data_IF_890537048597
#
_entry.id   IF_890537048597
#
_cell.length_a   1.000
_cell.length_b   1.000
_cell.length_c   1.000
_cell.angle_alpha   90.00
_cell.angle_beta   90.00
_cell.angle_gamma   90.00
#
_symmetry.space_group_name_H-M   'P 1'
#
loop_
_entity.id
_entity.type
_entity.pdbx_description
1 polymer ?
#
# COMPACT_ATOMS: atom_id res chain seq x y z
N UNK A 1 -2.22 27.49 -2.21
CA UNK A 1 -2.99 26.25 -2.41
C UNK A 1 -1.94 25.33 -3.58
N UNK A 2 -2.06 24.13 -2.90
CA UNK A 2 -0.95 22.85 -3.77
C UNK A 2 -1.21 22.74 -5.16
N UNK A 3 -0.96 22.85 -5.83
CA UNK A 3 -0.40 22.53 -7.23
C UNK A 3 -0.60 21.19 -7.09
N UNK A 4 -2.07 20.81 -7.52
CA UNK A 4 -2.61 19.50 -7.60
C UNK A 4 -3.27 18.90 -9.09
N UNK A 5 -2.43 17.94 -9.70
CA UNK A 5 -2.81 18.09 -11.19
C UNK A 5 -4.13 16.61 -11.32
N UNK A 6 -5.20 16.88 -11.38
CA UNK A 6 -6.43 15.73 -11.62
C UNK A 6 -6.18 15.36 -12.88
N UNK A 7 -6.22 13.49 -12.94
CA UNK A 7 -5.45 13.11 -14.30
C UNK A 7 -6.49 11.74 -13.96
N UNK A 8 -6.83 11.13 -15.32
CA UNK A 8 -7.82 9.58 -15.54
C UNK A 8 -6.37 8.72 -16.20
N UNK A 9 -6.39 7.78 -15.61
CA UNK A 9 -5.67 6.67 -15.87
C UNK A 9 -6.36 5.30 -15.31
N UNK A 10 -6.05 4.10 -16.29
CA UNK A 10 -6.52 2.69 -16.30
C UNK A 10 -6.21 2.08 -15.43
N UNK A 11 -6.70 1.67 -14.25
CA UNK A 11 -5.64 0.58 -13.04
C UNK A 11 -6.42 -0.32 -13.15
N UNK A 12 -5.65 -1.95 -13.20
CA UNK A 12 -7.15 -2.77 -13.23
C UNK A 12 -7.97 -2.64 -14.45
N UNK A 13 -8.67 -3.47 -14.53
CA UNK A 13 -9.62 -3.12 -15.72
C UNK A 13 -10.80 -2.07 -15.92
N UNK A 14 -10.43 -1.14 -15.30
CA UNK A 14 -11.41 0.34 -15.44
C UNK A 14 -10.29 1.54 -14.96
N UNK A 15 -10.75 2.83 -15.71
CA UNK A 15 -10.46 4.13 -15.41
C UNK A 15 -10.50 4.63 -14.17
N UNK A 16 -9.72 5.10 -13.49
CA UNK A 16 -9.50 5.71 -11.97
C UNK A 16 -9.01 7.22 -12.25
N UNK A 17 -10.10 8.08 -11.33
CA UNK A 17 -9.31 9.67 -11.06
C UNK A 17 -8.24 9.83 -10.12
N UNK A 18 -6.93 10.21 -10.70
CA UNK A 18 -6.17 10.17 -9.62
C UNK A 18 -5.60 12.12 -9.44
N UNK A 19 -5.22 12.04 -8.28
CA UNK A 19 -4.30 13.27 -8.03
C UNK A 19 -2.91 12.96 -7.80
N UNK A 20 -1.72 14.31 -9.04
CA UNK A 20 -0.59 14.17 -8.41
C UNK A 20 -0.54 15.25 -7.72
N UNK A 21 0.33 14.88 -6.98
CA UNK A 21 0.71 16.63 -6.09
C UNK A 21 2.37 16.64 -5.33
N UNK A 22 2.89 17.19 -5.40
CA UNK A 22 4.21 17.34 -5.68
C UNK A 22 4.74 18.25 -4.48
N UNK A 23 5.04 18.18 -3.10
CA UNK A 23 5.34 18.82 -1.99
C UNK A 23 6.41 19.68 -2.30
N UNK A 24 6.54 20.94 -2.35
CA UNK A 24 8.02 21.41 -2.57
C UNK A 24 9.24 21.45 -1.77
N UNK A 25 8.87 20.98 -0.35
CA UNK A 25 9.99 20.40 -0.09
C UNK A 25 10.73 18.96 0.33
N UNK A 26 9.72 18.35 -0.95
CA UNK A 26 9.79 16.87 -0.94
C UNK A 26 11.54 16.42 -2.07
N UNK A 27 12.29 15.83 -1.63
CA UNK A 27 13.59 15.62 -2.37
C UNK A 27 12.84 14.67 -3.72
N UNK A 28 13.48 14.59 -4.61
CA UNK A 28 13.30 13.41 -5.81
C UNK A 28 13.35 11.85 -5.15
N UNK A 29 14.51 12.01 -4.45
CA UNK A 29 14.76 10.72 -3.61
C UNK A 29 13.68 10.01 -2.73
N UNK A 30 12.88 11.08 -1.72
CA UNK A 30 12.08 10.58 -1.01
C UNK A 30 11.15 9.83 -1.42
N UNK A 31 10.16 8.87 -0.68
CA UNK A 31 9.31 7.97 -0.95
C UNK A 31 8.04 8.85 -2.17
N UNK A 32 7.89 8.01 -2.63
CA UNK A 32 6.14 7.88 -3.06
C UNK A 32 5.53 7.73 -2.08
N UNK A 33 4.38 8.74 -1.79
CA UNK A 33 2.88 8.04 -1.27
C UNK A 33 2.04 7.65 -2.13
N UNK A 34 1.25 6.40 -2.02
CA UNK A 34 0.30 6.15 -2.68
C UNK A 34 -1.05 5.87 -1.42
N UNK A 35 -2.29 7.00 -1.41
CA UNK A 35 -3.23 6.81 -0.86
C UNK A 35 -5.02 6.65 -1.70
N UNK A 36 -5.31 5.80 -1.17
CA UNK A 36 -6.50 5.10 -1.72
C UNK A 36 -7.71 5.28 -1.32
N UNK A 37 -8.75 6.02 -1.59
CA UNK A 37 -9.86 6.74 -1.57
C UNK A 37 -9.13 8.18 -1.17
N UNK A 38 -8.30 8.53 -2.59
CA UNK A 38 -8.04 10.03 -2.85
C UNK A 38 -8.65 10.99 -2.36
N UNK A 39 -9.88 11.09 -2.85
CA UNK A 39 -11.00 12.49 -2.94
C UNK A 39 -11.09 12.48 -0.86
N UNK A 40 -11.49 11.55 -0.44
CA UNK A 40 -11.84 11.28 0.97
C UNK A 40 -10.97 12.06 1.51
N UNK A 41 -9.33 11.53 1.52
CA UNK A 41 -8.62 12.34 2.47
C UNK A 41 -8.26 13.49 2.10
N UNK A 42 -7.89 13.77 0.56
CA UNK A 42 -7.69 15.21 0.28
C UNK A 42 -8.56 16.40 0.88
N UNK A 43 -10.29 15.92 0.42
CA UNK A 43 -11.07 16.60 1.18
C UNK A 43 -11.26 16.65 2.81
N UNK A 44 -10.04 15.71 3.37
CA UNK A 44 -9.82 15.69 4.46
C UNK A 44 -8.38 16.72 5.38
N UNK A 45 -8.13 17.34 4.13
CA UNK A 45 -6.71 18.18 4.50
C UNK A 45 -5.45 18.14 4.18
N UNK A 46 -5.56 16.05 3.85
CA UNK A 46 -4.45 15.87 3.52
C UNK A 46 -3.24 16.37 2.89
N UNK A 47 -3.55 17.08 1.82
CA UNK A 47 -2.42 17.54 1.33
C UNK A 47 -1.80 18.89 1.60
N UNK A 48 -2.39 19.92 2.37
CA UNK A 48 -2.31 20.84 3.13
C UNK A 48 -1.37 19.81 4.67
N UNK A 49 -2.17 19.38 4.93
CA UNK A 49 -0.82 18.44 6.40
C UNK A 49 0.41 18.32 5.64
N UNK A 50 0.58 17.71 4.60
CA UNK A 50 2.08 17.13 3.61
C UNK A 50 2.72 18.46 3.42
N UNK A 51 2.54 19.36 2.73
CA UNK A 51 2.91 20.28 2.64
C UNK A 51 3.50 21.08 3.81
N UNK A 52 3.03 20.76 5.33
CA UNK A 52 3.99 21.21 6.39
C UNK A 52 4.68 20.28 6.70
N UNK A 53 4.73 19.08 6.61
CA UNK A 53 5.78 18.43 6.70
C UNK A 53 7.37 18.38 7.05
N UNK A 54 8.14 18.53 7.67
CA UNK A 54 9.07 19.27 7.56
C UNK A 54 10.25 18.15 6.77
N UNK A 55 9.91 16.97 6.76
CA UNK A 55 10.30 15.57 5.49
C UNK A 55 9.32 15.11 4.38
N UNK A 56 8.65 16.02 3.65
CA UNK A 56 7.57 15.37 3.08
C UNK A 56 7.61 14.06 2.17
N UNK A 57 7.11 13.44 1.58
CA UNK A 57 7.42 12.61 -0.10
C UNK A 57 7.72 13.52 -0.75
N UNK A 58 8.33 12.71 -2.13
CA UNK A 58 8.62 13.11 -2.85
C UNK A 58 7.19 13.46 -3.65
N UNK A 59 6.50 12.65 -3.98
CA UNK A 59 5.00 12.95 -4.41
C UNK A 59 3.85 12.30 -4.44
N UNK A 60 2.93 12.82 -4.04
CA UNK A 60 1.58 12.11 -3.57
C UNK A 60 0.68 11.84 -4.63
N UNK A 61 0.06 10.78 -4.87
CA UNK A 61 -0.52 10.06 -5.89
C UNK A 61 -1.29 9.54 -5.52
N UNK A 62 -2.56 10.30 -5.01
CA UNK A 62 -4.43 9.49 -4.72
C UNK A 62 -4.98 8.95 -5.58
N UNK A 63 -5.70 7.86 -5.14
CA UNK A 63 -6.54 7.25 -6.64
C UNK A 63 -7.46 7.35 -5.98
N UNK A 64 -8.51 7.52 -6.43
CA UNK A 64 -10.16 7.68 -6.34
C UNK A 64 -10.70 5.99 -6.85
N UNK A 65 -11.40 5.26 -6.39
CA UNK A 65 -12.21 4.76 -6.60
C UNK A 65 -13.65 4.81 -6.88
N UNK A 66 -14.01 5.71 -6.94
CA UNK A 66 -15.10 6.09 -7.64
C UNK A 66 -15.30 6.08 -9.04
N UNK A 67 -16.16 5.34 -9.59
CA UNK A 67 -16.62 5.05 -11.20
C UNK A 67 -16.30 6.52 -12.16
N UNK A 68 -15.42 6.27 -12.99
CA UNK A 68 -15.44 7.38 -14.32
C UNK A 68 -16.82 6.93 -15.28
N UNK A 69 -17.46 7.69 -14.86
CA UNK A 69 -18.50 7.84 -16.04
C UNK A 69 -19.81 9.07 -15.66
N UNK A 70 -20.17 9.47 -17.12
CA UNK A 70 -21.47 10.23 -16.94
C UNK A 70 -22.82 10.40 -16.18
N UNK A 71 -23.01 9.21 -15.63
CA UNK A 71 -24.36 8.33 -15.09
C UNK A 71 -24.19 9.31 -13.87
N UNK A 72 -23.52 10.13 -13.62
CA UNK A 72 -23.82 10.69 -11.91
C UNK A 72 -23.05 9.24 -10.93
N UNK A 73 -23.49 9.69 -9.33
CA UNK A 73 -23.05 8.47 -8.54
C UNK A 73 -24.08 7.36 -8.47
N UNK A 74 -23.66 6.05 -9.47
CA UNK A 74 -23.71 5.24 -8.85
C UNK A 74 -23.37 4.47 -8.09
N UNK A 75 -23.32 4.15 -6.74
CA UNK A 75 -23.26 3.80 -5.45
C UNK A 75 -22.83 2.14 -5.28
N UNK A 76 -23.58 1.66 -6.31
CA UNK A 76 -23.25 -0.07 -5.85
C UNK A 76 -22.06 -0.02 -6.87
N UNK A 77 -22.31 0.36 -8.38
CA UNK A 77 -20.79 0.43 -8.74
C UNK A 77 -19.54 1.14 -8.19
N UNK A 78 -19.82 2.12 -7.19
CA UNK A 78 -18.45 2.71 -6.54
C UNK A 78 -18.10 1.22 -5.48
N UNK A 79 -18.86 0.87 -4.57
CA UNK A 79 -18.87 -0.28 -3.74
C UNK A 79 -17.89 -1.47 -4.34
N UNK A 80 -18.54 -1.82 -5.64
CA UNK A 80 -17.99 -3.05 -6.67
C UNK A 80 -16.69 -2.79 -7.08
N UNK A 81 -16.58 -1.69 -7.39
CA UNK A 81 -15.17 -1.18 -8.26
C UNK A 81 -14.20 -0.83 -7.03
N UNK A 82 -14.34 -0.34 -6.10
CA UNK A 82 -13.48 0.14 -4.79
C UNK A 82 -12.98 -1.41 -4.60
N UNK A 83 -14.18 -2.71 -4.11
CA UNK A 83 -13.88 -3.78 -3.97
C UNK A 83 -12.61 -4.87 -4.84
N UNK A 84 -13.15 -4.59 -6.02
CA UNK A 84 -12.61 -5.47 -7.21
C UNK A 84 -10.77 -4.76 -7.25
N UNK A 85 -10.54 -3.52 -7.17
CA UNK A 85 -9.59 -2.95 -6.71
C UNK A 85 -8.39 -2.90 -5.33
N UNK A 86 -9.54 -2.92 -3.96
CA UNK A 86 -8.77 -3.20 -3.11
C UNK A 86 -8.57 -4.65 -1.97
N UNK A 87 -9.62 -5.34 -2.46
CA UNK A 87 -9.51 -6.65 -1.62
C UNK A 87 -8.37 -7.35 -2.58
N UNK A 88 -7.05 -7.42 -1.87
CA UNK A 88 -5.81 -8.16 -2.14
C UNK A 88 -5.91 -8.82 -3.76
N UNK A 89 -5.79 -7.27 -4.59
CA UNK A 89 -6.31 -7.49 -6.49
C UNK A 89 -4.22 -7.46 -7.10
N UNK A 90 -3.85 -8.37 -7.49
CA UNK A 90 -2.92 -9.15 -7.65
C UNK A 90 -2.63 -7.76 -9.31
N UNK A 91 -3.73 -7.55 -9.78
CA UNK A 91 -3.56 -6.65 -11.23
C UNK A 91 -3.29 -5.61 -10.47
N UNK A 92 -4.17 -4.52 -9.69
CA UNK A 92 -4.20 -3.93 -9.41
C UNK A 92 -2.93 -3.61 -8.43
N UNK A 93 -2.52 -4.05 -8.08
CA UNK A 93 -1.19 -3.69 -7.14
C UNK A 93 0.09 -3.61 -8.50
N UNK A 94 0.14 -4.65 -9.51
CA UNK A 94 1.25 -4.56 -10.00
C UNK A 94 0.67 -3.23 -11.07
N UNK A 95 -0.16 -2.72 -11.10
CA UNK A 95 -0.84 -1.66 -12.40
C UNK A 95 -0.47 -0.01 -11.62
N UNK A 96 -0.34 -0.19 -10.14
CA UNK A 96 -0.03 0.99 -8.78
C UNK A 96 1.50 1.44 -9.36
N UNK A 97 2.09 0.15 -8.87
CA UNK A 97 3.80 -0.37 -9.35
C UNK A 97 4.21 0.56 -10.56
N UNK A 98 3.43 -0.23 -11.24
CA UNK A 98 3.82 0.89 -12.87
C UNK A 98 3.30 2.08 -12.95
N UNK A 99 2.47 2.53 -12.15
CA UNK A 99 1.99 3.86 -12.17
C UNK A 99 3.27 5.10 -11.57
N UNK A 100 3.43 4.47 -10.44
CA UNK A 100 4.46 5.06 -9.22
C UNK A 100 6.29 4.86 -10.00
N UNK A 101 6.74 4.08 -11.23
CA UNK A 101 7.91 4.20 -11.80
C UNK A 101 7.89 5.13 -12.70
N UNK A 102 6.88 4.95 -13.62
CA UNK A 102 6.60 6.05 -14.62
C UNK A 102 6.29 7.65 -13.79
N UNK A 103 5.90 7.78 -12.39
CA UNK A 103 5.04 9.02 -11.55
C UNK A 103 6.58 9.98 -11.28
N UNK A 104 7.47 8.82 -11.10
CA UNK A 104 8.48 9.52 -9.82
C UNK A 104 9.90 8.30 -10.06
N UNK A 105 10.73 8.37 -10.95
CA UNK A 105 11.45 7.06 -11.72
C UNK A 105 13.01 7.78 -10.93
N UNK A 106 12.98 8.98 -10.21
CA UNK A 106 14.23 9.08 -9.36
C UNK A 106 13.68 9.12 -8.03
N UNK A 107 12.71 8.36 -7.46
CA UNK A 107 12.26 7.94 -5.78
C UNK A 107 13.40 6.20 -5.95
N UNK A 108 14.25 6.62 -4.89
CA UNK A 108 14.90 5.37 -4.22
C UNK A 108 14.68 4.45 -3.55
N UNK A 109 13.15 5.34 -2.34
CA UNK A 109 13.02 4.57 -1.24
C UNK A 109 11.56 3.75 -1.39
N UNK A 110 11.54 2.82 -0.81
CA UNK A 110 10.31 2.18 -1.09
C UNK A 110 9.10 3.09 -0.69
N UNK A 111 7.95 2.90 -1.97
CA UNK A 111 6.67 3.80 -1.94
C UNK A 111 5.98 3.49 -0.46
N UNK A 112 5.58 4.56 -0.08
CA UNK A 112 4.48 3.88 1.05
C UNK A 112 3.14 4.26 0.53
N UNK A 113 2.21 3.14 0.90
CA UNK A 113 0.70 2.85 0.55
C UNK A 113 -0.04 2.64 1.59
N UNK A 114 -1.15 3.79 1.18
CA UNK A 114 -1.68 3.94 2.74
C UNK A 114 -3.28 4.03 2.36
N UNK A 115 -4.00 3.55 3.22
CA UNK A 115 -5.39 3.56 2.99
C UNK A 115 -6.26 3.56 4.13
N UNK A 116 -7.49 3.38 3.86
CA UNK A 116 -9.07 3.08 5.33
C UNK A 116 -9.58 1.49 4.70
N UNK A 117 -10.05 1.32 6.25
CA UNK A 117 -10.60 -0.19 5.53
C UNK A 117 -10.02 -0.64 4.47
N UNK A 118 -10.49 -1.15 3.48
CA UNK A 118 -10.28 -2.32 1.94
C UNK A 118 -9.01 -1.45 1.57
N UNK A 119 -8.60 -0.25 1.83
CA UNK A 119 -7.43 0.68 1.68
C UNK A 119 -6.57 0.34 2.45
N UNK A 120 -6.33 0.25 3.52
CA UNK A 120 -5.79 -0.45 5.08
C UNK A 120 -5.12 -2.13 4.43
N UNK A 121 -6.20 -2.95 3.73
CA UNK A 121 -6.06 -4.02 3.19
C UNK A 121 -5.27 -3.97 2.22
N UNK A 122 -5.57 -3.56 1.65
CA UNK A 122 -4.57 -2.90 0.38
C UNK A 122 -3.49 -3.01 0.51
N UNK A 123 -2.66 -1.82 1.16
CA UNK A 123 -1.88 -1.71 2.08
C UNK A 123 -0.42 -2.60 2.60
N UNK A 124 -1.60 -3.63 3.30
CA UNK A 124 -1.04 -4.68 3.82
C UNK A 124 -0.46 -5.35 2.26
N UNK A 125 -1.46 -5.62 2.21
CA UNK A 125 -1.25 -6.85 0.88
C UNK A 125 -0.15 -6.61 -0.32
N UNK A 126 -0.26 -5.25 -0.17
CA UNK A 126 1.04 -4.33 -1.20
C UNK A 126 2.13 -4.85 -0.73
N UNK A 127 2.86 -4.78 0.65
CA UNK A 127 3.91 -4.81 1.51
C UNK A 127 3.81 -5.71 1.44
N UNK A 128 2.95 -6.95 1.67
CA UNK A 128 3.44 -8.59 1.34
C UNK A 128 3.79 -9.12 -0.23
N UNK A 129 3.19 -7.98 -1.25
CA UNK A 129 3.30 -8.65 -2.10
C UNK A 129 4.69 -8.07 -2.94
N UNK A 130 5.06 -7.13 -2.66
CA UNK A 130 6.19 -6.59 -3.05
C UNK A 130 6.92 -5.48 -2.06
N UNK A 131 7.61 -6.67 -1.03
CA UNK A 131 7.98 -6.11 0.47
C UNK A 131 9.44 -5.44 -0.02
N UNK A 132 10.18 -5.21 -1.37
CA UNK A 132 11.45 -4.59 -2.02
C UNK A 132 10.79 -3.56 -2.60
N UNK A 133 9.39 -3.19 -2.83
CA UNK A 133 8.96 -2.04 -3.38
C UNK A 133 8.11 -1.30 -2.75
N UNK A 134 7.30 -2.00 -1.81
CA UNK A 134 6.28 -1.02 -0.83
C UNK A 134 6.18 -1.35 0.87
N UNK A 135 5.56 0.14 1.55
CA UNK A 135 5.40 0.10 3.12
C UNK A 135 3.89 -0.06 3.25
N UNK A 136 3.27 -0.13 4.05
CA UNK A 136 2.16 -0.40 4.42
C UNK A 136 2.01 0.80 5.63
N UNK A 137 0.75 1.95 5.10
CA UNK A 137 0.19 2.54 6.53
C UNK A 137 -1.79 2.06 6.58
N UNK A 138 -2.22 1.19 7.24
CA UNK A 138 -2.84 0.29 7.21
C UNK A 138 -4.23 0.83 8.50
N UNK A 139 -4.99 1.81 8.20
CA UNK A 139 -6.20 2.45 8.88
C UNK A 139 -7.16 1.44 8.94
N UNK A 140 -7.52 0.67 10.31
CA UNK A 140 -9.25 0.48 10.32
C UNK A 140 -8.90 -1.05 8.79
N UNK A 141 -7.96 -1.73 8.96
CA UNK A 141 -8.28 -2.50 7.77
C UNK A 141 -8.95 -3.87 7.97
N UNK A 142 -9.98 -3.86 6.47
CA UNK A 142 -10.63 -5.24 6.55
C UNK A 142 -10.18 -6.49 6.41
N UNK A 143 -9.27 -7.16 7.53
CA UNK A 143 -8.57 -8.24 7.45
C UNK A 143 -9.51 -9.48 7.36
N UNK A 144 -11.09 -9.61 8.01
CA UNK A 144 -12.13 -10.27 7.27
C UNK A 144 -12.26 -10.92 6.21
N UNK A 145 -11.59 -10.12 4.87
CA UNK A 145 -11.79 -10.14 3.62
C UNK A 145 -10.73 -11.59 2.83
N UNK A 146 -11.56 -12.03 2.41
CA UNK A 146 -10.79 -12.89 0.87
C UNK A 146 -11.02 -12.97 0.13
N UNK A 147 -9.38 -12.95 -0.42
CA UNK A 147 -9.39 -12.39 -1.99
C UNK A 147 -10.68 -13.57 -3.19
N UNK A 148 -10.83 -13.57 -4.70
CA UNK A 148 -11.25 -14.45 -5.20
C UNK A 148 -11.02 -15.71 -5.43
N UNK A 149 -9.79 -16.34 -4.11
CA UNK A 149 -9.59 -17.47 -4.62
C UNK A 149 -9.93 -17.82 -3.34
N UNK A 150 -10.67 -16.87 -2.28
CA UNK A 150 -11.27 -17.73 -0.76
C UNK A 150 -9.67 -17.49 0.48
N UNK A 151 -8.33 -16.82 -0.30
CA UNK A 151 -7.33 -16.61 0.52
C UNK A 151 -7.68 -15.36 1.79
N UNK A 152 -7.21 -15.67 3.10
CA UNK A 152 -6.97 -14.46 3.88
C UNK A 152 -5.84 -13.62 3.54
N UNK A 153 -5.66 -12.48 4.16
CA UNK A 153 -4.77 -11.86 4.23
C UNK A 153 -2.83 -12.21 4.18
N UNK A 154 -3.29 -12.84 5.11
CA UNK A 154 -2.06 -13.66 5.78
C UNK A 154 -1.42 -15.30 5.27
N UNK A 155 -1.95 -15.72 4.03
CA UNK A 155 -1.84 -16.44 3.15
C UNK A 155 -0.97 -16.08 1.61
N UNK A 156 -0.77 -15.31 2.35
CA UNK A 156 -0.37 -13.91 0.78
C UNK A 156 1.54 -13.78 1.43
N UNK A 157 1.37 -13.94 2.58
CA UNK A 157 2.99 -13.71 3.29
C UNK A 157 4.16 -14.89 2.15
N UNK A 158 4.79 -13.68 1.76
CA UNK A 158 6.30 -14.66 0.67
C UNK A 158 6.51 -15.57 1.43
N UNK A 159 6.60 -17.03 0.99
CA UNK A 159 7.54 -18.24 1.20
C UNK A 159 8.69 -18.18 0.96
N UNK A 160 9.78 -18.57 1.99
CA UNK A 160 11.21 -19.11 1.74
C UNK A 160 11.12 -19.61 0.34
N UNK A 161 10.44 -20.47 -0.35
CA UNK A 161 10.54 -20.92 -1.41
C UNK A 161 10.58 -20.17 -2.49
N UNK A 162 9.36 -18.78 -2.97
CA UNK A 162 9.43 -18.02 -3.65
C UNK A 162 10.13 -16.70 -3.48
N UNK A 163 11.04 -16.84 -2.58
CA UNK A 163 12.38 -15.42 -2.77
C UNK A 163 13.37 -16.18 -3.55
N UNK A 164 13.26 -17.48 -4.16
CA UNK A 164 14.49 -18.21 -4.73
C UNK A 164 14.64 -18.24 -6.37
N UNK A 165 12.96 -18.41 -6.44
CA UNK A 165 12.56 -18.43 -7.90
C UNK A 165 12.35 -17.40 -8.55
N UNK A 166 12.60 -15.70 -8.36
CA UNK A 166 12.66 -14.80 -8.32
C UNK A 166 13.97 -14.08 -8.94
N UNK A 167 15.03 -15.22 -8.38
CA UNK A 167 16.53 -14.86 -8.76
C UNK A 167 16.93 -15.84 -9.60
N UNK A 168 16.13 -16.93 -10.31
CA UNK A 168 16.37 -17.76 -11.03
C UNK A 168 16.03 -18.02 -12.60
N UNK A 169 14.98 -17.40 -13.34
CA UNK A 169 14.79 -17.03 -15.02
C UNK A 169 16.36 -16.80 -15.46
N UNK A 170 16.95 -17.92 -15.90
CA UNK A 170 18.44 -17.57 -16.78
C UNK A 170 18.84 -19.21 -17.09
N UNK A 171 18.32 -19.98 -18.41
CA UNK A 171 18.69 -21.21 -19.23
C UNK A 171 19.71 -21.93 -18.26
N UNK A 172 18.81 -23.45 -18.78
CA UNK A 172 19.86 -24.53 -18.15
C UNK A 172 20.60 -24.89 -19.71
N UNK A 173 21.75 -24.51 -19.59
CA UNK A 173 22.89 -25.40 -20.31
C UNK A 173 23.86 -26.12 -19.47
N UNK A 174 24.41 -27.70 -19.51
CA UNK A 174 25.49 -28.06 -18.88
C UNK A 174 26.99 -27.30 -19.34
N UNK A 175 27.83 -27.18 -18.35
CA UNK A 175 29.36 -26.89 -18.52
C UNK A 175 30.03 -27.26 -16.81
N UNK A 176 30.81 -28.53 -17.01
CA UNK A 176 31.35 -28.75 -15.99
C UNK A 176 32.15 -27.77 -14.95
N UNK A 177 32.06 -27.89 -13.54
CA UNK A 177 32.45 -26.99 -12.30
C UNK A 177 34.16 -26.68 -12.22
N UNK A 178 34.34 -25.37 -12.07
CA UNK A 178 35.02 -24.68 -11.11
C UNK A 178 35.04 -24.09 -10.26
N UNK A 179 35.71 -24.04 -9.11
CA UNK A 179 34.94 -23.42 -8.01
C UNK A 179 35.33 -21.88 -7.90
N UNK A 180 34.18 -21.21 -7.88
CA UNK A 180 33.80 -19.94 -7.74
C UNK A 180 34.22 -19.51 -6.24
N UNK A 181 34.69 -18.76 -6.11
CA UNK A 181 34.92 -17.60 -4.49
C UNK A 181 33.58 -17.15 -4.12
N UNK A 182 33.64 -17.51 -2.83
CA UNK A 182 32.10 -16.70 -2.05
C UNK A 182 32.12 -15.15 -1.93
N UNK A 183 31.87 -14.59 -3.01
CA UNK A 183 31.39 -13.50 -3.47
C UNK A 183 29.83 -12.92 -3.83
N UNK A 184 29.29 -13.40 -2.84
CA UNK A 184 27.67 -12.51 -3.32
C UNK A 184 27.15 -12.82 -1.91
N UNK A 185 26.93 -11.53 -1.12
CA UNK A 185 26.30 -11.12 0.02
C UNK A 185 24.69 -11.41 -0.45
N UNK A 186 24.02 -13.02 0.37
CA UNK A 186 22.98 -13.25 -0.64
C UNK A 186 22.38 -11.92 0.31
N UNK A 187 20.87 -10.82 -0.86
CA UNK A 187 20.46 -10.25 -0.66
C UNK A 187 19.51 -10.95 0.10
N UNK A 188 19.76 -9.77 1.42
CA UNK A 188 18.42 -10.34 2.25
C UNK A 188 17.55 -10.03 2.05
N UNK A 189 16.36 -11.36 1.97
CA UNK A 189 15.29 -10.52 1.33
C UNK A 189 14.13 -9.93 1.68
N UNK A 190 13.65 -8.71 1.01
CA UNK A 190 13.27 -7.57 1.61
C UNK A 190 11.82 -8.12 2.71
N UNK A 191 12.07 -7.82 3.96
CA UNK A 191 10.85 -8.09 4.52
C UNK A 191 9.81 -6.82 4.63
N UNK A 192 8.59 -7.95 4.20
CA UNK A 192 7.17 -6.62 4.54
C UNK A 192 7.09 -6.07 6.05
N UNK A 193 6.88 -4.60 5.62
CA UNK A 193 6.69 -3.73 6.44
C UNK A 193 5.79 -2.42 6.23
N UNK A 194 4.64 -2.65 7.45
CA UNK A 194 3.50 -2.00 7.34
C UNK A 194 2.94 -2.14 9.05
N UNK A 195 2.33 -0.60 9.13
CA UNK A 195 2.05 -0.34 10.49
C UNK A 195 0.34 -0.51 10.31
N UNK A 196 -0.40 -1.08 11.54
CA UNK A 196 -1.90 -1.14 11.58
C UNK A 196 -2.04 -0.47 12.65
N UNK A 197 -3.35 0.65 12.20
CA UNK A 197 -4.21 1.37 13.49
C UNK A 197 -5.44 0.68 13.41
N UNK A 198 -6.54 0.68 14.54
CA UNK A 198 -7.20 0.65 14.59
C UNK A 198 -7.99 1.18 15.54
N UNK A 199 -9.77 1.58 15.59
CA UNK A 199 -11.02 1.95 16.39
C UNK A 199 -11.49 0.66 17.21
N UNK A 200 -11.27 1.26 18.59
CA UNK A 200 -11.58 0.46 19.69
C UNK A 200 -13.22 -0.30 19.36
N UNK A 201 -13.91 1.48 19.16
CA UNK A 201 -14.99 1.33 18.96
C UNK A 201 -15.67 0.23 17.56
N UNK A 202 -14.80 -0.78 16.82
CA UNK A 202 -14.75 -1.02 15.10
C UNK A 202 -14.63 -2.56 16.25
N UNK A 203 -15.70 -3.44 16.47
CA UNK A 203 -15.14 -5.05 17.16
C UNK A 203 -15.11 -5.85 15.70
N UNK A 204 -15.75 -5.57 15.20
CA UNK A 204 -15.36 -6.78 13.66
C UNK A 204 -13.95 -6.65 13.05
N UNK A 205 -13.39 -5.16 12.93
CA UNK A 205 -12.21 -4.97 12.75
C UNK A 205 -11.43 -5.44 13.59
N UNK A 206 -11.17 -5.33 14.99
CA UNK A 206 -10.43 -5.02 16.32
C UNK A 206 -10.12 -6.95 15.95
N UNK A 207 -11.56 -7.41 16.55
CA UNK A 207 -11.27 -9.16 15.94
C UNK A 207 -10.69 -9.47 14.71
N UNK A 208 -10.87 -8.80 13.71
CA UNK A 208 -9.97 -9.63 12.67
C UNK A 208 -8.33 -9.20 12.56
N UNK A 209 -8.49 -7.72 12.61
CA UNK A 209 -6.50 -7.05 13.63
C UNK A 209 -5.98 -8.30 14.30
N UNK A 210 -6.34 -8.64 15.41
CA UNK A 210 -6.13 -9.74 16.05
C UNK A 210 -6.13 -10.81 15.79
N UNK A 211 -7.29 -11.41 15.01
CA UNK A 211 -6.85 -12.70 13.87
C UNK A 211 -5.49 -12.98 13.18
N UNK A 212 -5.78 -11.42 12.17
CA UNK A 212 -4.47 -11.53 11.62
C UNK A 212 -2.97 -11.02 12.34
N UNK A 213 -3.03 -10.59 13.48
CA UNK A 213 -1.61 -10.39 13.96
C UNK A 213 -0.77 -12.04 14.54
N UNK A 214 -2.04 -12.92 15.19
CA UNK A 214 -1.63 -13.87 15.60
C UNK A 214 -1.27 -15.01 14.27
N UNK A 215 -1.97 -15.18 12.71
CA UNK A 215 -1.52 -15.64 11.60
C UNK A 215 -0.43 -14.86 10.47
N UNK A 216 -0.03 -13.55 11.60
CA UNK A 216 1.82 -13.18 10.93
C UNK A 216 2.26 -13.42 11.71
N UNK A 217 2.27 -13.31 12.85
CA UNK A 217 3.47 -13.98 14.04
C UNK A 217 3.63 -15.42 13.82
N UNK A 218 2.62 -16.06 13.49
CA UNK A 218 2.56 -17.52 13.36
C UNK A 218 3.83 -18.11 11.90
N UNK A 219 3.79 -17.01 11.12
CA UNK A 219 4.76 -17.08 10.03
C UNK A 219 5.75 -16.09 9.72
N UNK A 220 6.21 -15.70 11.04
CA UNK A 220 7.71 -14.84 11.18
C UNK A 220 7.09 -13.46 10.86
N UNK A 221 6.19 -12.65 10.42
CA UNK A 221 5.64 -10.88 10.29
C UNK A 221 5.75 -10.55 11.68
N UNK A 222 6.23 -10.02 12.41
CA UNK A 222 5.88 -9.10 13.62
C UNK A 222 5.24 -7.72 13.30
N UNK A 223 3.73 -7.81 13.71
CA UNK A 223 2.66 -6.84 13.21
C UNK A 223 2.32 -6.29 14.71
N UNK A 224 2.67 -4.97 14.90
CA UNK A 224 2.24 -4.67 16.36
C UNK A 224 1.02 -3.28 16.44
N UNK A 225 -0.58 -3.64 16.52
CA UNK A 225 -1.59 -3.10 16.24
C UNK A 225 -2.01 -2.43 16.79
N UNK A 226 -2.18 -0.94 16.85
CA UNK A 226 -2.22 0.45 17.38
C UNK A 226 -3.60 0.40 17.88
N UNK A 227 -4.03 0.24 19.20
CA UNK A 227 -5.70 0.78 19.17
C UNK A 227 -5.91 2.12 19.37
N UNK A 228 -7.12 2.98 19.00
CA UNK A 228 -7.39 4.32 18.84
C UNK A 228 -8.72 4.40 19.71
N UNK A 229 -8.97 5.22 20.63
CA UNK A 229 -10.33 5.54 21.01
C UNK A 229 -10.80 6.62 19.53
N UNK A 230 -11.80 5.44 18.93
CA UNK A 230 -12.50 6.05 17.47
C UNK A 230 -13.17 4.41 16.53
N UNK A 231 -14.06 5.35 15.52
CA UNK A 231 -14.51 4.52 14.89
C UNK A 231 -14.15 4.50 13.43
N UNK A 232 -14.79 3.83 12.60
CA UNK A 232 -14.78 3.63 11.34
C UNK A 232 -15.09 4.71 10.72
N UNK A 233 -14.63 6.01 10.75
CA UNK A 233 -14.42 7.59 10.45
C UNK A 233 -12.97 7.69 10.03
N UNK A 234 -13.18 8.88 8.65
CA UNK A 234 -12.74 9.64 7.93
C UNK A 234 -12.24 10.57 9.38
N UNK A 235 -12.85 11.01 10.37
CA UNK A 235 -12.29 11.98 11.38
C UNK A 235 -11.21 11.20 12.01
N UNK A 236 -10.98 10.37 12.51
CA UNK A 236 -9.81 9.71 13.48
C UNK A 236 -8.69 9.49 12.01
N UNK A 237 -8.78 9.09 10.71
CA UNK A 237 -8.24 8.67 9.81
C UNK A 237 -7.38 9.67 9.09
N UNK A 238 -8.18 10.70 8.73
CA UNK A 238 -7.35 11.88 8.67
C UNK A 238 -6.16 11.87 9.50
N UNK A 239 -5.99 12.19 10.52
CA UNK A 239 -5.27 13.01 11.63
C UNK A 239 -4.16 11.42 11.92
N UNK A 240 -4.71 10.22 11.83
CA UNK A 240 -3.84 9.55 12.13
C UNK A 240 -2.71 9.07 10.79
N UNK A 241 -3.46 9.43 9.03
CA UNK A 241 -2.49 9.31 8.40
C UNK A 241 -1.42 10.05 8.06
N UNK A 242 -1.91 11.24 8.56
CA UNK A 242 -0.58 12.40 8.82
C UNK A 242 0.44 11.85 10.24
N UNK A 243 0.30 11.35 11.15
CA UNK A 243 0.88 10.93 11.78
C UNK A 243 2.12 9.34 11.46
N UNK A 244 1.09 8.80 10.77
CA UNK A 244 2.11 7.52 10.66
C UNK A 244 2.71 7.90 9.63
N UNK A 245 2.52 8.80 8.46
CA UNK A 245 3.06 9.66 7.41
C UNK A 245 4.34 9.50 8.02
N UNK A 246 4.37 10.69 8.83
CA UNK A 246 5.47 11.30 9.37
C UNK A 246 6.52 10.60 9.93
N UNK A 247 6.00 9.79 10.65
CA UNK A 247 6.97 8.33 11.69
C UNK A 247 7.83 7.39 10.60
N UNK A 248 6.95 6.97 9.46
CA UNK A 248 7.54 5.93 8.62
C UNK A 248 8.35 6.63 7.30
N UNK A 249 8.04 8.03 7.04
CA UNK A 249 9.12 8.90 6.46
C UNK A 249 10.37 9.22 7.40
N UNK A 250 10.82 9.15 8.76
CA UNK A 250 11.50 9.35 10.02
C UNK A 250 12.38 7.82 10.22
N UNK A 251 12.02 6.82 9.26
CA UNK A 251 12.59 5.47 9.48
C UNK A 251 13.95 5.48 8.37
#
# INVERSE_FOLDING_TARGET
RPTTEEHVVTLGSSPRRIWIHRPQRGPASAPVLIVFDGERFIRGGLLTGIDELVSPPSVVIAVDHAPVGEGGPDVDAAIGQRADDLVMNPRFCDDVLALVRRTAPDAKARTIVAGASYGGLAAAFFSLRHPEAFRGICLSPSFWESDDQGRRIWDHVPSRTDQVSAGTAGESESHKSEPRQPEERESAAAHPTFCVDHGILETAIADSVAEATEEFAARGIDVVPRPFVGGHEYLWWRELMLVRLAEVLAE
#
